data_IF_105720922057
#
_entry.id   IF_105720922057
#
_cell.length_a   1.000
_cell.length_b   1.000
_cell.length_c   1.000
_cell.angle_alpha   90.00
_cell.angle_beta   90.00
_cell.angle_gamma   90.00
#
_symmetry.space_group_name_H-M   'P 1'
#
loop_
_entity.id
_entity.type
_entity.pdbx_description
1 polymer ?
#
# COMPACT_ATOMS: atom_id res chain seq x y z
N UNK A 1 -2.99 1.37 6.55
CA UNK A 1 -2.14 1.49 5.36
C UNK A 1 -1.54 -0.03 4.79
N UNK A 2 -2.74 -0.72 4.30
CA UNK A 2 -2.13 -2.10 3.16
C UNK A 2 -1.25 -1.38 2.33
N UNK A 3 0.16 -1.72 2.59
CA UNK A 3 1.08 -1.27 1.55
C UNK A 3 1.17 -1.91 0.36
N UNK A 4 0.54 -1.80 -1.00
CA UNK A 4 0.73 -2.40 -2.01
C UNK A 4 1.71 -2.91 -2.57
N UNK A 5 3.16 -2.52 -1.51
CA UNK A 5 4.54 -2.24 -1.63
C UNK A 5 4.67 -3.69 -1.38
N UNK A 6 3.89 -4.07 -0.08
CA UNK A 6 4.88 -5.44 0.33
C UNK A 6 3.53 -6.73 -0.78
N UNK A 7 2.70 -6.31 -1.21
CA UNK A 7 1.67 -7.28 -2.11
C UNK A 7 2.79 -7.02 -3.29
N UNK A 8 3.33 -6.03 -3.82
CA UNK A 8 4.16 -5.90 -5.15
C UNK A 8 5.76 -6.55 -5.24
N UNK A 9 5.98 -6.31 -4.11
CA UNK A 9 7.41 -7.02 -3.78
C UNK A 9 7.02 -8.70 -3.78
N UNK A 10 5.81 -9.23 -3.13
CA UNK A 10 5.92 -10.52 -3.48
C UNK A 10 5.36 -11.02 -4.72
N UNK A 11 4.74 -9.75 -5.47
CA UNK A 11 4.50 -9.97 -7.66
C UNK A 11 5.66 -9.85 -8.26
N UNK A 12 6.51 -9.17 -7.81
CA UNK A 12 7.85 -9.26 -8.72
C UNK A 12 9.11 -10.17 -8.41
N UNK A 13 8.80 -10.88 -7.17
CA UNK A 13 9.96 -12.04 -6.96
C UNK A 13 8.89 -13.30 -7.41
N UNK A 14 7.69 -13.49 -8.04
CA UNK A 14 6.99 -14.72 -8.48
C UNK A 14 7.06 -14.74 -10.02
N UNK A 15 7.64 -13.58 -10.39
CA UNK A 15 7.85 -13.48 -12.16
C UNK A 15 9.71 -13.76 -12.25
N UNK A 16 10.56 -13.46 -11.26
CA UNK A 16 11.77 -13.97 -11.42
C UNK A 16 11.91 -15.39 -11.02
N UNK A 17 11.58 -15.94 -9.93
CA UNK A 17 11.41 -17.31 -9.62
C UNK A 17 10.75 -18.30 -10.13
N UNK A 18 9.50 -18.23 -10.54
CA UNK A 18 8.72 -19.12 -10.92
C UNK A 18 7.62 -19.83 -10.07
N UNK A 19 7.89 -19.41 -8.48
CA UNK A 19 7.28 -20.17 -7.22
C UNK A 19 6.38 -18.77 -6.75
N UNK A 20 5.33 -19.91 -6.12
CA UNK A 20 4.59 -18.86 -5.34
C UNK A 20 5.12 -18.42 -3.54
N UNK A 21 6.68 -17.58 -3.59
CA UNK A 21 7.19 -17.51 -2.60
C UNK A 21 6.60 -16.06 -1.54
N UNK A 22 6.70 -16.02 -0.57
CA UNK A 22 5.79 -14.75 0.14
C UNK A 22 6.81 -13.82 0.31
N UNK A 23 6.61 -12.61 -0.32
CA UNK A 23 7.70 -10.65 0.29
C UNK A 23 8.50 -11.29 1.28
N UNK A 24 8.37 -11.37 1.99
CA UNK A 24 9.11 -11.98 3.12
C UNK A 24 10.21 -13.21 2.69
N UNK A 25 9.81 -14.63 1.92
CA UNK A 25 11.31 -15.22 1.58
C UNK A 25 11.72 -14.93 0.15
N UNK A 26 11.45 -13.70 -0.32
CA UNK A 26 12.02 -13.20 -1.68
C UNK A 26 13.29 -11.85 -1.12
N UNK A 27 13.11 -11.14 0.08
CA UNK A 27 13.88 -10.62 0.63
C UNK A 27 14.44 -11.58 1.75
N UNK A 28 14.32 -12.59 2.20
CA UNK A 28 15.38 -13.66 2.52
C UNK A 28 15.76 -14.16 1.72
N UNK A 29 15.61 -14.30 0.59
CA UNK A 29 16.33 -15.08 -0.34
C UNK A 29 17.49 -13.78 -0.87
N UNK A 30 17.46 -12.75 -1.32
CA UNK A 30 18.32 -11.80 -1.84
C UNK A 30 19.32 -11.03 -0.61
N UNK A 31 19.11 -11.48 0.33
CA UNK A 31 19.26 -10.20 1.25
C UNK A 31 19.72 -11.47 3.10
N UNK A 32 19.76 -12.87 2.69
CA UNK A 32 20.01 -14.08 3.61
C UNK A 32 21.44 -14.74 2.63
N UNK A 33 22.09 -13.82 1.63
CA UNK A 33 23.13 -14.89 1.05
C UNK A 33 24.36 -14.29 1.71
N UNK A 34 25.19 -15.68 2.39
CA UNK A 34 25.91 -15.92 3.32
C UNK A 34 27.42 -14.72 3.32
N UNK A 35 27.45 -14.07 2.21
CA UNK A 35 28.67 -13.21 1.67
C UNK A 35 28.48 -11.84 1.71
N UNK A 36 27.20 -11.00 1.80
CA UNK A 36 26.95 -9.82 1.74
C UNK A 36 27.63 -9.29 3.42
N UNK A 37 28.63 -8.75 3.14
CA UNK A 37 29.67 -8.29 4.56
C UNK A 37 28.77 -6.81 5.34
N UNK A 38 27.90 -7.03 5.38
CA UNK A 38 27.01 -5.91 6.27
C UNK A 38 25.84 -6.37 7.05
N UNK A 39 25.89 -5.74 7.87
CA UNK A 39 25.04 -6.62 9.50
C UNK A 39 23.82 -5.22 9.13
N UNK A 40 23.20 -4.93 8.27
CA UNK A 40 21.95 -4.43 7.83
C UNK A 40 20.92 -4.79 8.67
N UNK A 41 20.35 -3.53 9.37
CA UNK A 41 19.25 -3.87 9.92
C UNK A 41 17.73 -4.41 9.18
N UNK A 42 16.98 -4.60 9.80
CA UNK A 42 16.10 -5.65 8.66
C UNK A 42 15.05 -4.88 8.54
N UNK A 43 14.41 -3.89 8.77
CA UNK A 43 13.86 -3.00 8.43
C UNK A 43 14.32 -1.97 7.94
N UNK A 44 15.13 -1.36 7.61
CA UNK A 44 16.26 -0.54 6.30
C UNK A 44 16.35 -1.82 5.46
N UNK A 45 16.31 -3.06 5.44
CA UNK A 45 16.13 -3.40 3.67
C UNK A 45 14.52 -3.71 3.35
N UNK A 46 13.60 -3.51 4.20
CA UNK A 46 12.06 -3.53 3.89
C UNK A 46 12.30 -2.19 3.36
N UNK A 47 12.72 -0.97 3.58
CA UNK A 47 12.50 0.25 3.37
C UNK A 47 13.42 0.93 1.99
N UNK A 48 14.56 -0.11 1.86
CA UNK A 48 15.50 -0.20 0.56
C UNK A 48 14.91 -1.02 -0.57
N UNK A 49 14.31 -2.20 -0.39
CA UNK A 49 13.54 -3.26 -1.34
C UNK A 49 12.43 -2.25 -1.80
N UNK A 50 12.04 -1.78 -0.87
CA UNK A 50 9.76 -0.68 -1.44
C UNK A 50 10.44 0.44 -2.53
N UNK A 51 11.47 1.38 -1.95
CA UNK A 51 11.87 1.91 -2.75
C UNK A 51 12.38 1.91 -3.94
N UNK A 52 13.44 0.67 -4.21
CA UNK A 52 13.97 0.40 -5.46
C UNK A 52 13.30 -0.64 -6.28
N UNK A 53 11.54 -1.02 -5.87
CA UNK A 53 11.11 -1.61 -6.22
C UNK A 53 10.10 -0.45 -7.28
N UNK A 54 9.83 0.87 -6.50
CA UNK A 54 9.33 1.67 -6.85
C UNK A 54 9.84 2.30 -8.50
N UNK A 55 10.92 2.34 -8.28
CA UNK A 55 11.99 2.99 -9.04
C UNK A 55 11.86 2.34 -10.64
N UNK A 56 11.95 0.92 -10.35
CA UNK A 56 12.14 -0.17 -10.95
C UNK A 56 10.92 0.06 -12.34
N UNK A 57 9.87 0.50 -11.81
CA UNK A 57 8.18 0.61 -12.20
C UNK A 57 7.91 1.93 -12.74
N UNK A 58 8.87 3.00 -12.72
CA UNK A 58 8.90 4.05 -13.49
C UNK A 58 8.13 5.22 -12.13
N UNK A 59 8.46 4.85 -11.01
CA UNK A 59 7.97 5.52 -9.81
C UNK A 59 9.20 6.64 -9.23
N UNK A 60 9.27 7.42 -8.53
CA UNK A 60 10.33 8.25 -8.03
C UNK A 60 11.12 7.36 -6.72
N UNK A 61 12.38 7.92 -6.89
CA UNK A 61 13.16 7.24 -5.88
C UNK A 61 13.66 8.48 -4.68
N UNK A 62 14.10 8.38 -3.75
CA UNK A 62 13.66 9.06 -2.42
C UNK A 62 14.66 8.61 -1.46
N UNK A 63 15.09 9.56 -0.85
CA UNK A 63 16.02 8.90 0.49
C UNK A 63 15.35 8.23 1.62
N UNK A 64 15.49 7.25 1.75
CA UNK A 64 15.77 6.00 2.81
C UNK A 64 16.29 6.35 3.94
N UNK A 65 15.50 6.75 5.05
CA UNK A 65 16.63 7.44 6.24
C UNK A 65 17.06 6.17 6.89
N UNK A 66 18.44 5.99 7.43
CA UNK A 66 19.01 4.79 7.99
C UNK A 66 19.31 4.77 9.27
N UNK A 67 19.65 3.84 10.10
CA UNK A 67 20.64 4.21 11.56
C UNK A 67 19.26 3.47 12.42
N UNK A 68 18.31 3.00 12.08
CA UNK A 68 16.58 2.57 12.52
C UNK A 68 17.23 1.31 13.41
N UNK A 69 16.73 0.88 14.52
CA UNK A 69 16.66 -0.31 15.06
C UNK A 69 15.66 -1.18 14.73
N UNK A 70 15.43 -2.84 15.35
CA UNK A 70 14.37 -3.33 15.27
C UNK A 70 13.64 -3.49 16.13
N UNK A 71 12.65 -3.52 16.98
CA UNK A 71 11.50 -4.10 17.61
C UNK A 71 12.19 -5.08 18.41
N UNK A 72 11.97 -5.32 19.58
CA UNK A 72 12.00 -6.57 20.38
C UNK A 72 10.84 -7.36 20.99
N UNK A 73 9.61 -7.08 20.28
CA UNK A 73 8.23 -7.20 20.68
C UNK A 73 7.52 -7.10 19.07
N UNK A 74 6.59 -8.03 19.40
CA UNK A 74 5.73 -7.81 18.06
C UNK A 74 4.05 -7.72 18.71
N UNK A 75 3.32 -7.01 18.51
CA UNK A 75 2.17 -6.80 19.27
C UNK A 75 0.75 -7.22 18.29
N UNK A 76 0.25 -8.04 17.46
CA UNK A 76 -0.62 -8.01 16.46
C UNK A 76 -1.83 -7.23 16.82
N UNK A 77 -2.32 -6.99 17.75
CA UNK A 77 -3.38 -5.90 18.13
C UNK A 77 -3.02 -4.31 18.17
N UNK A 78 -1.83 -4.29 18.04
CA UNK A 78 -0.95 -2.66 17.20
C UNK A 78 -1.59 -2.18 15.91
N UNK A 79 -1.04 -3.37 14.96
CA UNK A 79 -1.27 -3.68 13.91
C UNK A 79 -2.87 -3.72 13.32
N UNK A 80 -3.77 -4.27 14.03
CA UNK A 80 -5.47 -3.85 13.97
C UNK A 80 -5.74 -2.63 14.28
N UNK A 81 -4.84 -1.69 14.97
CA UNK A 81 -5.34 -0.64 15.53
C UNK A 81 -4.84 0.70 14.87
N UNK A 82 -3.43 0.71 14.32
CA UNK A 82 -2.62 1.39 13.78
C UNK A 82 -2.97 1.51 12.35
N UNK A 83 -3.30 0.17 11.47
CA UNK A 83 -3.22 0.29 10.08
C UNK A 83 -4.69 0.59 10.17
N UNK A 84 -4.81 1.54 8.69
CA UNK A 84 -6.52 1.96 7.92
C UNK A 84 -6.35 0.81 7.08
N UNK A 85 -8.10 0.10 7.49
CA UNK A 85 -8.72 -0.43 6.55
C UNK A 85 -9.42 -0.01 5.23
N UNK A 86 -9.32 -1.11 4.29
CA UNK A 86 -9.88 -0.81 2.84
C UNK A 86 -11.47 -0.53 3.06
N UNK A 87 -12.19 -0.63 4.40
CA UNK A 87 -13.31 0.29 4.39
C UNK A 87 -13.73 1.36 5.38
N UNK A 88 -12.53 2.25 5.61
CA UNK A 88 -12.65 3.16 6.67
C UNK A 88 -13.17 4.39 5.76
N UNK A 89 -14.03 5.04 6.54
CA UNK A 89 -14.44 6.38 6.02
C UNK A 89 -13.56 7.52 6.05
N UNK A 90 -13.61 8.69 5.47
CA UNK A 90 -12.49 9.63 5.00
C UNK A 90 -11.67 10.50 6.48
N UNK A 91 -12.80 10.29 7.41
CA UNK A 91 -12.52 11.00 9.14
C UNK A 91 -11.69 9.86 9.92
N UNK A 92 -12.02 8.66 9.59
CA UNK A 92 -11.34 7.40 10.02
C UNK A 92 -9.57 7.64 9.16
N UNK A 93 -9.52 7.57 8.15
CA UNK A 93 -8.33 7.77 7.27
C UNK A 93 -7.31 9.16 7.70
N UNK A 94 -7.99 10.41 7.80
CA UNK A 94 -7.20 11.31 8.05
C UNK A 94 -6.76 11.75 9.46
N UNK A 95 -7.54 10.96 10.59
CA UNK A 95 -7.35 10.68 11.95
C UNK A 95 -6.27 9.44 11.95
N UNK A 96 -5.77 8.73 11.45
CA UNK A 96 -4.95 7.69 11.30
C UNK A 96 -3.31 7.90 10.89
N UNK A 97 -3.81 8.85 9.51
CA UNK A 97 -2.55 9.68 9.50
C UNK A 97 -1.74 10.79 10.10
N UNK A 98 -3.00 11.51 11.02
CA UNK A 98 -2.69 12.49 11.76
C UNK A 98 -1.81 11.96 12.95
N UNK A 99 -2.26 10.76 13.40
CA UNK A 99 -1.55 10.08 14.41
C UNK A 99 -0.46 9.36 14.39
N UNK A 100 0.14 9.45 13.01
CA UNK A 100 1.46 9.48 12.62
C UNK A 100 2.26 10.87 12.48
N UNK A 101 1.78 11.53 12.27
CA UNK A 101 2.32 12.89 12.07
C UNK A 101 2.43 12.96 10.29
N UNK A 102 1.45 12.50 10.08
CA UNK A 102 1.08 12.25 8.39
C UNK A 102 -0.40 13.48 8.27
N UNK A 103 0.07 14.60 7.12
CA UNK A 103 -0.71 15.30 6.51
C UNK A 103 -1.89 14.61 5.95
N UNK A 104 -2.87 15.51 5.51
CA UNK A 104 -3.99 15.36 4.53
C UNK A 104 -3.31 14.94 3.16
N UNK A 105 -2.48 15.81 2.60
CA UNK A 105 -1.33 15.85 1.51
C UNK A 105 -0.77 14.19 1.49
N UNK A 106 0.01 14.30 2.49
CA UNK A 106 0.52 12.59 3.10
C UNK A 106 -0.16 11.42 2.62
N UNK A 107 -1.66 11.90 3.12
CA UNK A 107 -2.69 10.79 3.00
C UNK A 107 -3.26 10.78 1.38
N UNK A 108 -3.27 11.49 0.91
CA UNK A 108 -3.82 11.33 -0.71
C UNK A 108 -2.84 10.90 -1.75
N UNK A 109 -1.09 11.55 -1.18
CA UNK A 109 -0.25 10.81 -1.98
C UNK A 109 -0.01 9.63 -1.51
N UNK A 110 0.43 8.94 -0.83
CA UNK A 110 0.51 7.57 -0.03
C UNK A 110 -0.73 6.77 -0.38
N UNK A 111 -2.08 7.13 -0.84
CA UNK A 111 -2.72 6.65 -1.37
C UNK A 111 -2.78 6.14 -2.72
N UNK A 112 -1.99 7.38 -3.93
CA UNK A 112 -1.40 7.00 -4.65
C UNK A 112 -0.87 5.55 -5.06
N UNK A 113 -0.45 4.69 -4.11
CA UNK A 113 0.50 3.76 -4.17
C UNK A 113 -0.40 2.78 -5.01
N UNK A 114 -1.65 2.62 -4.73
CA UNK A 114 -2.46 1.57 -5.19
C UNK A 114 -2.76 1.78 -6.70
N UNK A 115 -2.17 2.42 -7.57
CA UNK A 115 -1.79 2.74 -8.71
C UNK A 115 -1.54 1.47 -9.33
N UNK A 116 -0.38 0.43 -8.05
CA UNK A 116 0.13 -0.42 -8.49
C UNK A 116 -0.45 -1.94 -8.13
N UNK A 117 0.12 -2.83 -8.43
CA UNK A 117 -0.26 -4.11 -7.72
C UNK A 117 -1.81 -4.81 -8.24
N UNK A 118 -2.33 -5.67 -6.79
CA UNK A 118 -3.21 -6.50 -6.27
C UNK A 118 -3.87 -6.46 -5.18
N UNK A 119 -5.76 -6.78 -4.55
CA UNK A 119 -5.89 -7.24 -3.74
C UNK A 119 -6.73 -8.05 -3.47
N UNK A 120 -6.84 -8.99 -2.67
CA UNK A 120 -7.96 -10.16 -2.57
C UNK A 120 -9.58 -9.88 -2.64
N UNK A 121 -9.85 -10.40 -3.11
CA UNK A 121 -11.51 -9.81 -3.28
C UNK A 121 -11.95 -9.47 -1.73
N UNK A 122 -11.47 -10.14 -0.43
CA UNK A 122 -12.17 -10.54 0.84
C UNK A 122 -12.38 -8.70 1.19
N UNK A 123 -10.74 -7.85 0.45
CA UNK A 123 -10.53 -6.46 1.30
C UNK A 123 -11.97 -5.49 0.65
N UNK A 124 -12.74 -5.91 -0.62
CA UNK A 124 -13.57 -5.25 -0.79
C UNK A 124 -14.90 -5.39 -1.26
N UNK A 125 -15.07 -6.95 -0.86
CA UNK A 125 -16.34 -7.92 -1.26
C UNK A 125 -17.82 -7.69 -0.98
N UNK A 126 -18.04 -6.41 0.10
CA UNK A 126 -19.07 -6.04 0.25
C UNK A 126 -19.85 -5.45 -0.93
N UNK A 127 -18.68 -4.15 -1.01
CA UNK A 127 -19.07 -2.87 -2.26
C UNK A 127 -19.68 -3.53 -3.56
N UNK A 128 -19.99 -4.89 -4.23
CA UNK A 128 -20.18 -5.36 -5.41
C UNK A 128 -21.67 -5.79 -4.77
N UNK A 129 -22.00 -6.19 -4.02
CA UNK A 129 -22.93 -7.14 -4.11
C UNK A 129 -23.83 -7.01 -2.45
N UNK A 130 -23.40 -6.26 -1.17
CA UNK A 130 -23.57 -6.55 -0.13
C UNK A 130 -23.38 -5.01 1.09
N UNK A 131 -23.55 -3.90 0.11
CA UNK A 131 -22.81 -3.10 1.31
C UNK A 131 -23.33 -3.19 2.55
N UNK A 132 -24.66 -2.87 2.68
CA UNK A 132 -25.06 -2.44 3.88
C UNK A 132 -25.76 -4.02 4.66
N UNK A 133 -25.92 -4.63 4.05
CA UNK A 133 -26.30 -5.82 4.61
C UNK A 133 -27.77 -6.37 4.07
N UNK A 134 -28.37 -6.02 2.66
CA UNK A 134 -29.49 -5.93 2.54
C UNK A 134 -29.79 -6.27 0.82
N UNK A 135 -28.10 -6.56 0.07
CA UNK A 135 -28.10 -7.10 -0.81
C UNK A 135 -27.88 -6.22 -2.09
N UNK A 136 -27.53 -4.91 -1.62
CA UNK A 136 -27.35 -4.07 -2.10
C UNK A 136 -25.72 -3.45 -2.75
N UNK A 137 -25.77 -2.99 -4.14
CA UNK A 137 -24.46 -2.35 -4.22
C UNK A 137 -23.61 -1.18 -3.97
N UNK A 138 -22.59 -0.92 -3.92
CA UNK A 138 -22.22 0.67 -3.06
C UNK A 138 -22.42 1.65 -3.92
N UNK A 139 -23.29 2.53 -3.82
CA UNK A 139 -23.73 3.78 -4.81
C UNK A 139 -22.71 4.63 -4.86
N UNK A 140 -21.49 4.60 -4.79
CA UNK A 140 -20.32 5.09 -4.99
C UNK A 140 -19.14 4.18 -5.81
N UNK A 141 -19.57 2.80 -6.04
CA UNK A 141 -18.82 2.60 -6.51
C UNK A 141 -19.46 2.33 -8.63
N UNK A 142 -19.49 2.77 -9.41
CA UNK A 142 -19.59 2.45 -10.73
C UNK A 142 -20.53 1.11 -11.13
N UNK A 143 -21.37 1.91 -11.95
CA UNK A 143 -22.01 0.64 -11.78
C UNK A 143 -21.52 -0.71 -13.03
N UNK A 144 -21.01 0.04 -13.95
CA UNK A 144 -20.65 -0.70 -15.42
C UNK A 144 -19.25 -1.45 -14.28
N UNK A 145 -18.31 -1.01 -13.81
CA UNK A 145 -17.79 -1.35 -12.76
C UNK A 145 -17.82 -2.59 -12.02
N UNK A 146 -18.93 -2.58 -11.45
CA UNK A 146 -19.56 -3.00 -10.51
C UNK A 146 -19.40 -4.38 -11.36
N UNK A 147 -20.30 -4.36 -12.25
CA UNK A 147 -21.11 -5.97 -13.24
C UNK A 147 -19.91 -5.96 -13.47
N UNK A 148 -18.89 -5.78 -14.07
CA UNK A 148 -17.29 -5.94 -14.55
C UNK A 148 -16.90 -7.01 -13.15
N UNK A 149 -16.68 -6.28 -12.45
CA UNK A 149 -16.22 -7.48 -11.40
C UNK A 149 -17.04 -8.55 -11.06
N UNK A 150 -18.41 -8.24 -11.22
CA UNK A 150 -19.40 -9.49 -10.56
C UNK A 150 -19.16 -10.34 -11.90
N UNK A 151 -18.96 -10.28 -12.98
CA UNK A 151 -18.84 -11.34 -14.80
C UNK A 151 -17.38 -11.91 -14.44
N UNK A 152 -16.57 -11.17 -13.75
CA UNK A 152 -15.18 -11.83 -14.61
C UNK A 152 -14.43 -12.17 -13.27
N UNK A 153 -14.03 -11.52 -12.45
CA UNK A 153 -13.78 -11.75 -11.25
C UNK A 153 -14.33 -12.41 -9.94
N UNK A 154 -15.29 -11.79 -9.95
CA UNK A 154 -16.15 -11.96 -8.03
C UNK A 154 -17.34 -12.53 -8.53
N UNK A 155 -17.42 -13.88 -8.87
CA UNK A 155 -18.45 -14.22 -9.09
C UNK A 155 -19.47 -14.71 -8.09
N UNK A 156 -19.31 -14.56 -7.10
CA UNK A 156 -19.67 -15.28 -5.60
C UNK A 156 -19.14 -14.37 -4.84
N UNK A 157 -20.13 -14.14 -3.49
CA UNK A 157 -19.85 -13.11 -2.51
C UNK A 157 -18.83 -13.79 -1.96
N UNK A 158 -19.06 -15.21 -1.44
CA UNK A 158 -18.02 -16.30 -0.54
C UNK A 158 -16.71 -16.31 -1.22
N UNK A 159 -16.07 -15.61 -1.84
CA UNK A 159 -14.77 -15.99 -2.54
C UNK A 159 -13.49 -15.52 -1.73
N UNK A 160 -12.93 -16.15 -1.56
CA UNK A 160 -11.59 -15.69 -0.56
C UNK A 160 -10.33 -15.71 -1.39
N UNK A 161 -10.15 -16.18 -2.63
CA UNK A 161 -9.16 -16.55 -3.75
C UNK A 161 -8.90 -15.62 -4.56
N UNK A 162 -10.35 -15.01 -4.92
CA UNK A 162 -10.07 -14.13 -6.19
C UNK A 162 -9.25 -12.95 -5.84
N UNK A 163 -8.26 -12.86 -7.18
CA UNK A 163 -7.09 -11.50 -6.70
C UNK A 163 -7.49 -10.61 -7.83
N UNK A 164 -7.74 -9.12 -7.98
CA UNK A 164 -8.06 -8.32 -8.24
C UNK A 164 -7.04 -7.03 -8.62
N UNK A 165 -6.88 -6.34 -9.99
CA UNK A 165 -6.01 -5.24 -10.03
C UNK A 165 -6.65 -4.09 -9.53
N UNK A 166 -5.53 -3.26 -8.12
CA UNK A 166 -6.12 -2.14 -8.04
C UNK A 166 -6.31 -0.94 -8.88
N UNK A 167 -5.48 -0.62 -10.06
CA UNK A 167 -5.27 0.01 -10.94
C UNK A 167 -5.67 -0.73 -12.51
N UNK A 168 -6.84 -1.46 -12.75
CA UNK A 168 -6.99 -2.24 -14.06
C UNK A 168 -6.39 -1.19 -15.48
N UNK A 169 -5.77 -1.98 -16.02
CA UNK A 169 -4.84 -1.17 -17.03
C UNK A 169 -3.75 -0.53 -16.85
N UNK A 170 -3.25 -0.18 -15.66
CA UNK A 170 -2.04 0.13 -15.64
C UNK A 170 -1.06 -0.20 -14.06
N UNK A 171 -1.77 -1.43 -13.74
CA UNK A 171 -1.26 -2.15 -12.35
C UNK A 171 0.10 -2.19 -12.22
N UNK A 172 1.18 -2.25 -13.06
CA UNK A 172 2.34 -2.40 -13.80
C UNK A 172 3.24 -0.90 -13.86
N UNK A 173 3.10 0.24 -13.60
CA UNK A 173 2.88 1.17 -13.84
C UNK A 173 2.41 2.38 -13.07
N UNK A 174 3.80 3.08 -12.16
CA UNK A 174 4.04 3.82 -11.08
C UNK A 174 3.35 5.27 -11.44
N UNK A 175 2.08 5.15 -11.82
CA UNK A 175 1.31 6.87 -12.71
C UNK A 175 0.23 7.31 -11.62
N UNK A 176 -1.00 7.89 -12.94
CA UNK A 176 -1.61 8.67 -12.14
C UNK A 176 -3.33 8.11 -12.85
N UNK A 177 -3.04 7.39 -13.35
CA UNK A 177 -4.12 6.35 -13.60
C UNK A 177 -5.08 5.87 -12.26
N UNK A 178 -4.73 5.83 -11.58
CA UNK A 178 -5.09 5.55 -9.65
C UNK A 178 -6.16 7.15 -9.41
N UNK A 179 -5.60 7.92 -9.51
CA UNK A 179 -6.57 9.34 -9.35
C UNK A 179 -7.67 9.46 -10.47
N UNK A 180 -7.52 8.79 -11.65
CA UNK A 180 -8.38 9.18 -12.80
C UNK A 180 -9.40 8.32 -12.50
N UNK A 181 -9.36 7.20 -12.28
CA UNK A 181 -10.36 5.74 -11.63
C UNK A 181 -11.21 6.45 -10.41
N UNK A 182 -10.52 7.30 -9.31
CA UNK A 182 -11.12 7.69 -8.39
C UNK A 182 -12.26 8.58 -8.90
N UNK A 183 -11.84 9.63 -9.91
CA UNK A 183 -13.09 10.56 -10.14
C UNK A 183 -14.09 10.04 -11.12
N UNK A 184 -14.28 8.70 -11.64
CA UNK A 184 -14.48 7.97 -12.69
C UNK A 184 -15.63 6.72 -11.42
N UNK A 185 -15.17 6.75 -10.17
CA UNK A 185 -15.89 6.17 -9.14
C UNK A 185 -15.51 4.77 -9.60
N UNK A 186 -14.22 4.57 -9.48
CA UNK A 186 -13.33 3.43 -9.85
C UNK A 186 -12.51 2.73 -8.85
N UNK A 187 -12.82 3.42 -7.63
CA UNK A 187 -11.61 3.50 -6.68
C UNK A 187 -11.81 1.90 -5.93
N UNK A 188 -10.85 0.62 -6.18
CA UNK A 188 -11.50 -0.68 -5.36
C UNK A 188 -11.92 -0.68 -4.07
N UNK A 189 -11.18 0.20 -3.04
CA UNK A 189 -11.55 -0.28 -1.71
C UNK A 189 -13.10 1.59 -1.16
N UNK A 190 -13.56 0.95 -0.65
CA UNK A 190 -14.45 2.33 0.17
C UNK A 190 -13.69 3.25 0.70
N UNK A 191 -12.11 3.08 1.30
CA UNK A 191 -11.28 4.05 1.40
C UNK A 191 -11.01 4.67 0.54
N UNK A 192 -10.70 4.21 -0.66
CA UNK A 192 -10.17 4.63 -1.76
C UNK A 192 -11.63 5.91 -2.53
N UNK A 193 -12.66 5.27 -2.54
CA UNK A 193 -13.78 6.43 -2.77
C UNK A 193 -13.91 7.46 -1.69
N UNK A 194 -13.62 7.16 -0.47
CA UNK A 194 -13.92 8.14 0.52
C UNK A 194 -12.84 9.41 0.32
N UNK A 195 -11.72 9.21 -0.28
CA UNK A 195 -10.93 10.60 -0.97
C UNK A 195 -11.37 11.22 -1.78
N UNK A 196 -12.65 10.72 -2.32
CA UNK A 196 -13.55 11.75 -3.49
C UNK A 196 -14.79 12.70 -2.63
N UNK A 197 -14.91 12.20 -1.34
CA UNK A 197 -16.14 13.15 -0.70
C UNK A 197 -15.85 13.52 0.46
N UNK A 198 -14.68 13.87 0.68
CA UNK A 198 -14.09 14.93 1.62
C UNK A 198 -13.37 16.08 0.35
N UNK A 199 -13.48 17.83 0.36
CA UNK A 199 -13.37 18.79 -0.74
C UNK A 199 -12.08 19.04 -0.50
N UNK A 200 -11.10 18.81 0.56
CA UNK A 200 -9.57 18.89 0.82
C UNK A 200 -8.76 17.61 0.22
N UNK A 201 -9.59 16.52 -0.24
CA UNK A 201 -8.80 15.38 -0.87
C UNK A 201 -8.80 15.31 -1.56
N UNK A 202 -10.09 15.56 -2.27
CA UNK A 202 -10.98 15.78 -3.75
C UNK A 202 -10.11 17.33 -4.70
N UNK A 203 -9.90 18.23 -3.81
CA UNK A 203 -9.35 19.35 -4.34
C UNK A 203 -7.73 18.78 -4.63
N UNK A 204 -7.00 18.05 -3.87
CA UNK A 204 -6.08 17.51 -4.14
C UNK A 204 -5.58 16.71 -5.16
N UNK A 205 -6.26 15.73 -5.54
CA UNK A 205 -6.75 14.49 -6.56
C UNK A 205 -6.96 15.84 -7.90
N UNK A 206 -7.71 16.73 -7.48
CA UNK A 206 -7.90 17.63 -9.47
C UNK A 206 -6.58 18.01 -9.47
N UNK A 207 -6.27 18.41 -7.93
CA UNK A 207 -4.30 19.24 -8.52
C UNK A 207 -3.52 17.98 -9.08
N UNK A 208 -3.71 17.37 -8.51
CA UNK A 208 -2.32 16.22 -9.15
C UNK A 208 -2.65 15.26 -10.55
N UNK A 209 -4.22 15.75 -10.99
CA UNK A 209 -4.24 15.51 -12.37
C UNK A 209 -4.48 16.28 -13.39
N UNK A 210 -4.18 17.83 -12.68
CA UNK A 210 -4.16 19.06 -13.31
C UNK A 210 -2.21 18.86 -13.95
N UNK A 211 -1.62 18.36 -12.70
CA UNK A 211 0.00 18.48 -12.95
C UNK A 211 0.86 17.25 -13.79
N UNK A 212 1.87 17.73 -13.76
CA UNK A 212 2.55 16.72 -14.64
C UNK A 212 2.72 15.32 -14.06
N UNK A 213 3.33 14.64 -14.76
CA UNK A 213 3.79 13.00 -13.93
C UNK A 213 4.73 12.84 -13.06
N UNK A 214 5.67 13.97 -13.31
CA UNK A 214 7.00 14.05 -12.69
C UNK A 214 6.89 14.81 -11.31
N UNK A 215 5.23 15.87 -11.69
CA UNK A 215 5.24 16.50 -10.52
C UNK A 215 4.94 15.36 -9.12
N UNK A 216 3.77 15.12 -9.78
CA UNK A 216 3.12 13.68 -8.36
C UNK A 216 4.40 12.89 -8.12
N UNK A 217 5.43 12.27 -8.79
CA UNK A 217 6.38 11.54 -8.61
C UNK A 217 7.34 12.17 -7.53
N UNK A 218 7.70 13.58 -7.59
CA UNK A 218 8.73 15.06 -7.32
C UNK A 218 7.52 14.57 -5.52
N UNK A 219 6.19 15.19 -5.57
CA UNK A 219 5.69 15.15 -4.35
C UNK A 219 5.54 13.29 -3.68
N UNK A 220 4.87 12.78 -4.15
CA UNK A 220 5.09 11.44 -3.52
C UNK A 220 6.29 10.71 -3.07
N UNK A 221 7.14 10.84 -3.25
CA UNK A 221 8.33 11.00 -2.89
C UNK A 221 9.03 10.88 -1.45
N UNK A 222 8.75 12.41 -0.78
CA UNK A 222 8.30 13.39 0.52
C UNK A 222 7.25 12.56 1.33
N UNK A 223 6.18 12.06 1.12
CA UNK A 223 5.57 11.45 2.51
C UNK A 223 6.13 10.04 2.68
N UNK A 224 7.08 9.45 1.46
CA UNK A 224 7.51 8.04 1.64
C UNK A 224 8.56 8.42 2.33
N UNK A 225 9.27 9.36 2.58
CA UNK A 225 10.69 9.58 3.52
C UNK A 225 9.72 10.28 4.55
N UNK A 226 9.03 10.48 4.79
CA UNK A 226 8.81 11.27 6.14
C UNK A 226 8.06 9.71 6.73
N UNK A 227 7.43 8.79 6.29
CA UNK A 227 6.77 7.23 6.74
C UNK A 227 7.99 6.58 7.29
N UNK A 228 9.13 6.79 6.75
CA UNK A 228 10.33 6.38 7.37
C UNK A 228 10.83 6.58 8.32
N UNK A 229 10.32 8.02 8.72
CA UNK A 229 10.91 8.37 10.30
C UNK A 229 10.04 8.35 11.40
N UNK A 230 8.69 8.05 11.05
CA UNK A 230 7.97 7.40 12.01
C UNK A 230 8.17 6.58 13.22
N UNK A 231 8.18 6.78 14.18
CA UNK A 231 8.13 5.94 15.81
C UNK A 231 9.71 5.34 15.55
N UNK A 232 10.52 5.53 15.23
CA UNK A 232 12.09 4.77 14.96
C UNK A 232 12.48 4.61 16.30
N UNK A 233 13.08 3.59 16.60
CA UNK A 233 14.21 3.33 17.58
C UNK A 233 15.64 3.66 16.84
N UNK A 234 16.40 4.31 17.67
CA UNK A 234 17.77 4.37 17.20
C UNK A 234 18.56 4.43 18.66
N UNK A 235 20.03 4.48 18.50
CA UNK A 235 20.97 4.58 19.36
C UNK A 235 20.99 2.90 19.80
N UNK A 236 20.82 3.11 21.10
CA UNK A 236 20.98 2.17 22.07
C UNK A 236 19.76 1.31 22.14
N UNK A 237 18.35 1.72 21.88
CA UNK A 237 17.43 1.18 21.75
C UNK A 237 16.87 0.45 20.70
N UNK A 238 16.47 -0.68 21.13
CA UNK A 238 16.45 -1.98 20.02
C UNK A 238 17.50 -2.69 19.44
N UNK A 239 17.27 -3.49 18.83
CA UNK A 239 18.40 -4.32 18.14
C UNK A 239 19.25 -4.53 16.72
N UNK A 240 19.78 -5.57 16.04
CA UNK A 240 20.06 -5.16 15.06
C UNK A 240 20.30 -6.74 14.84
N UNK A 241 19.17 -7.59 14.62
CA UNK A 241 18.45 -8.87 14.14
C UNK A 241 19.66 -10.00 13.36
N UNK A 242 20.13 -10.73 13.87
CA UNK A 242 20.70 -11.71 13.02
C UNK A 242 19.70 -12.39 11.75
N UNK A 243 18.60 -12.67 12.87
CA UNK A 243 17.79 -13.26 12.13
C UNK A 243 15.80 -12.42 12.02
N UNK A 244 15.54 -11.83 11.02
CA UNK A 244 14.42 -11.63 10.75
C UNK A 244 13.15 -11.78 12.30
N UNK A 245 12.83 -13.25 11.97
CA UNK A 245 11.68 -13.89 12.28
C UNK A 245 11.84 -14.10 14.01
N UNK A 246 12.90 -13.60 14.36
CA UNK A 246 13.26 -13.58 15.81
C UNK A 246 13.79 -12.93 16.40
N UNK A 247 13.57 -12.20 18.18
CA UNK A 247 14.20 -11.24 18.66
C UNK A 247 15.99 -12.17 18.70
N UNK A 248 16.81 -11.41 18.97
CA UNK A 248 18.21 -12.24 19.14
C UNK A 248 18.01 -12.32 20.83
N UNK A 249 18.90 -13.74 20.89
CA UNK A 249 19.17 -14.39 22.46
C UNK A 249 20.49 -14.08 22.59
#
# INVERSE_FOLDING_TARGET
MILPVEFYIYYLGTKLEGKKTHALFLLFEVYSKPNALALFLVLILFALAARDSIVVIGGPSWKVPTGRRDGVISVASESLAEIPAPFDNITTLIQNFANKSLDIKDLVLLSGSHTIGISLYTSFSNRPYNLTGVGDQDPTLDSEYAANLKSRKCRTQNDNTTIVEMDPGSRTTFDLSYYSLLLKRRGLFESDSALTRDSNTLALINQLLQGSLQNFLSEFAMPMEKMGRIEVKTGTSGEIRKNCAVANS
#
